data_IF_120739298204
#
_entry.id   IF_120739298204
#
_cell.length_a   1.000
_cell.length_b   1.000
_cell.length_c   1.000
_cell.angle_alpha   90.00
_cell.angle_beta   90.00
_cell.angle_gamma   90.00
#
_symmetry.space_group_name_H-M   'P 1'
#
loop_
_entity.id
_entity.type
_entity.pdbx_description
1 polymer ?
#
# COMPACT_ATOMS: atom_id res chain seq x y z
N UNK A 1 0.00 -22.89 -27.31
CA UNK A 1 -0.18 -21.86 -26.49
C UNK A 1 -1.58 -21.35 -26.08
N UNK A 2 -1.28 -21.35 -24.56
CA UNK A 2 -2.19 -20.86 -23.68
C UNK A 2 -3.11 -19.96 -24.12
N UNK A 3 -4.52 -20.18 -24.30
CA UNK A 3 -5.73 -19.39 -24.91
C UNK A 3 -6.25 -18.26 -23.38
N UNK A 4 -6.22 -17.08 -23.38
CA UNK A 4 -6.75 -16.68 -22.51
C UNK A 4 -8.31 -17.25 -21.77
N UNK A 5 -8.26 -17.52 -20.64
CA UNK A 5 -9.64 -18.33 -20.31
C UNK A 5 -10.57 -17.04 -19.42
N UNK A 6 -11.51 -17.22 -19.07
CA UNK A 6 -12.28 -15.99 -18.67
C UNK A 6 -11.86 -16.29 -17.08
N UNK A 7 -11.21 -16.72 -16.25
CA UNK A 7 -10.26 -17.03 -15.13
C UNK A 7 -9.55 -16.00 -15.33
N UNK A 8 -8.75 -15.32 -16.07
CA UNK A 8 -7.87 -14.83 -16.23
C UNK A 8 -8.26 -13.50 -16.37
N UNK A 9 -8.99 -12.85 -16.91
CA UNK A 9 -9.75 -11.51 -16.47
C UNK A 9 -9.99 -11.41 -14.95
N UNK A 10 -10.65 -11.91 -13.82
CA UNK A 10 -11.12 -12.54 -12.54
C UNK A 10 -9.80 -12.29 -11.80
N UNK A 11 -8.95 -12.47 -12.23
CA UNK A 11 -7.26 -12.49 -11.77
C UNK A 11 -6.92 -11.12 -12.02
N UNK A 12 -6.87 -10.87 -13.32
CA UNK A 12 -6.36 -9.25 -13.91
C UNK A 12 -7.52 -8.05 -12.74
N UNK A 13 -8.18 -8.32 -12.20
CA UNK A 13 -9.30 -7.68 -11.47
C UNK A 13 -9.09 -7.67 -10.31
N UNK A 14 -8.46 -8.73 -9.98
CA UNK A 14 -8.11 -8.81 -8.22
C UNK A 14 -6.68 -8.49 -7.63
N UNK A 15 -5.89 -8.40 -8.86
CA UNK A 15 -4.69 -8.19 -8.78
C UNK A 15 -4.55 -6.37 -8.69
N UNK A 16 -5.51 -5.73 -10.24
CA UNK A 16 -5.83 -3.99 -10.22
C UNK A 16 -6.36 -3.99 -8.29
N UNK A 17 -7.50 -4.54 -7.97
CA UNK A 17 -7.74 -3.99 -6.49
C UNK A 17 -6.94 -4.49 -5.88
N UNK A 18 -6.00 -5.12 -5.59
CA UNK A 18 -5.21 -5.87 -4.38
C UNK A 18 -4.17 -3.91 -4.75
N UNK A 19 -3.59 -3.87 -5.56
CA UNK A 19 -2.58 -2.26 -5.83
C UNK A 19 -3.31 -1.30 -5.52
N UNK A 20 -4.72 -1.13 -5.73
CA UNK A 20 -5.49 -0.01 -5.24
C UNK A 20 -5.54 -0.01 -3.97
N UNK A 21 -6.04 -1.23 -3.24
CA UNK A 21 -5.76 -1.23 -1.72
C UNK A 21 -4.53 -0.68 -1.13
N UNK A 22 -3.36 -1.16 -1.66
CA UNK A 22 -2.05 -1.22 -1.36
C UNK A 22 -1.97 0.76 -1.21
N UNK A 23 -2.11 1.11 -2.51
CA UNK A 23 -2.33 2.95 -2.28
C UNK A 23 -3.06 3.67 -1.82
N UNK A 24 -4.43 2.98 -1.27
CA UNK A 24 -5.27 3.81 -0.06
C UNK A 24 -4.79 3.54 1.09
N UNK A 25 -4.30 2.25 1.45
CA UNK A 25 -3.62 2.37 2.65
C UNK A 25 -2.44 3.22 2.68
N UNK A 26 -1.37 3.24 1.41
CA UNK A 26 -0.49 4.48 1.94
C UNK A 26 -0.99 5.97 1.48
N UNK A 27 -1.58 6.07 0.90
CA UNK A 27 -2.15 8.03 0.97
C UNK A 27 -2.95 7.63 2.62
N UNK A 28 -3.68 6.86 2.87
CA UNK A 28 -3.97 7.21 4.70
C UNK A 28 -2.96 6.99 5.44
N UNK A 29 -1.40 6.28 5.47
CA UNK A 29 -0.55 6.63 5.74
C UNK A 29 0.26 7.65 5.86
N UNK A 30 0.00 8.07 4.99
CA UNK A 30 0.79 9.78 5.01
C UNK A 30 0.07 10.70 5.38
N UNK A 31 -1.33 10.76 5.84
CA UNK A 31 -1.86 11.40 6.37
C UNK A 31 -1.51 11.40 7.96
N UNK A 32 -1.57 12.79 8.45
CA UNK A 32 -1.14 12.51 10.02
C UNK A 32 -2.55 12.35 10.58
N UNK A 33 -2.44 11.72 12.16
CA UNK A 33 -3.68 11.31 12.66
C UNK A 33 -3.79 12.64 13.62
N UNK A 34 -4.75 13.83 13.61
CA UNK A 34 -4.73 14.51 14.63
C UNK A 34 -6.35 14.39 15.57
N UNK A 35 -6.60 15.18 16.68
CA UNK A 35 -7.40 15.41 16.89
C UNK A 35 -8.01 17.07 16.89
N UNK A 36 -8.87 17.13 17.40
CA UNK A 36 -9.53 18.59 17.75
C UNK A 36 -9.75 18.49 19.54
N UNK A 37 -9.25 18.94 20.60
CA UNK A 37 -9.94 19.18 21.35
C UNK A 37 -10.01 20.63 21.69
N UNK A 38 -11.45 21.04 22.90
CA UNK A 38 -11.71 22.11 23.41
C UNK A 38 -11.14 22.22 24.65
N UNK A 39 -10.38 23.57 24.04
CA UNK A 39 -9.35 24.55 25.49
C UNK A 39 -10.39 25.41 26.02
N UNK A 40 -10.85 25.69 27.38
CA UNK A 40 -11.29 26.68 27.80
C UNK A 40 -10.31 27.19 28.82
N UNK A 41 -10.22 28.36 27.97
CA UNK A 41 -9.61 30.02 28.61
C UNK A 41 -10.41 30.67 29.32
N UNK A 42 -9.83 31.45 30.43
CA UNK A 42 -10.48 32.09 31.27
C UNK A 42 -9.90 33.12 31.36
N UNK A 43 -10.68 34.17 31.08
CA UNK A 43 -9.61 35.95 30.94
C UNK A 43 -9.94 36.60 32.15
N UNK A 44 -9.03 37.28 32.50
CA UNK A 44 -9.08 38.10 34.24
C UNK A 44 -10.06 38.67 34.48
N UNK A 45 -10.91 38.94 33.37
CA UNK A 45 -12.83 38.99 34.16
C UNK A 45 -13.59 37.73 34.44
N UNK A 46 -12.91 36.58 34.14
CA UNK A 46 -13.66 35.31 34.78
C UNK A 46 -14.80 34.66 33.40
N UNK A 47 -14.64 35.36 32.71
CA UNK A 47 -15.25 35.14 31.27
C UNK A 47 -14.75 33.81 30.77
N UNK A 48 -15.31 32.50 30.45
CA UNK A 48 -15.00 31.62 30.11
C UNK A 48 -14.86 31.53 28.12
N UNK A 49 -13.60 31.57 27.39
CA UNK A 49 -13.83 31.76 26.23
C UNK A 49 -13.76 30.24 26.29
N UNK A 50 -14.16 29.41 24.81
CA UNK A 50 -13.69 28.08 24.33
C UNK A 50 -12.96 28.59 23.06
N UNK A 51 -11.84 27.62 23.29
CA UNK A 51 -10.98 27.45 21.39
C UNK A 51 -10.79 26.18 20.88
N UNK A 52 -10.78 25.80 20.36
CA UNK A 52 -10.58 24.46 19.32
C UNK A 52 -8.66 24.80 18.94
N UNK A 53 -8.72 23.25 19.64
CA UNK A 53 -6.61 22.98 19.41
C UNK A 53 -6.47 22.17 18.40
N UNK A 54 -5.94 21.88 17.58
CA UNK A 54 -5.91 20.77 17.24
C UNK A 54 -4.30 19.95 17.59
N UNK A 55 -4.41 18.93 18.09
CA UNK A 55 -2.84 17.83 18.22
C UNK A 55 -2.74 16.92 17.20
N UNK A 56 -1.52 16.74 17.24
CA UNK A 56 -1.14 15.53 16.55
C UNK A 56 -0.26 14.13 17.24
N UNK A 57 -1.51 13.25 16.89
CA UNK A 57 -0.88 11.78 17.77
C UNK A 57 0.07 11.11 16.89
N UNK A 58 0.27 11.21 15.62
CA UNK A 58 0.93 11.01 14.55
C UNK A 58 1.38 11.63 13.42
N UNK A 59 2.50 12.22 13.25
CA UNK A 59 2.76 12.64 11.90
C UNK A 59 2.43 11.85 10.54
N UNK A 60 2.26 12.15 9.53
CA UNK A 60 2.36 11.53 8.26
C UNK A 60 3.42 10.50 8.42
N UNK A 61 3.32 9.81 7.64
CA UNK A 61 4.02 8.57 7.19
C UNK A 61 4.53 7.85 8.24
N UNK A 62 4.45 8.45 9.61
CA UNK A 62 4.70 7.66 10.55
C UNK A 62 4.04 5.67 10.96
N UNK A 63 4.89 4.97 11.37
CA UNK A 63 4.36 3.70 11.40
C UNK A 63 3.68 3.34 12.36
N UNK A 64 4.04 3.95 13.71
CA UNK A 64 3.49 4.16 15.02
C UNK A 64 2.91 5.24 15.56
N UNK A 65 2.34 4.71 16.70
CA UNK A 65 1.32 6.30 17.62
C UNK A 65 1.81 6.25 18.63
N UNK A 66 1.61 6.96 20.20
CA UNK A 66 2.04 6.86 21.40
C UNK A 66 0.04 6.94 21.57
N UNK A 67 -0.04 6.06 22.35
CA UNK A 67 -1.18 6.52 23.62
C UNK A 67 -1.02 6.30 24.97
N UNK A 68 -1.42 7.89 25.67
CA UNK A 68 -1.31 7.61 26.86
C UNK A 68 -2.79 7.45 27.94
N UNK A 69 -1.94 5.92 28.15
CA UNK A 69 -2.99 5.30 29.16
C UNK A 69 -2.61 5.48 30.77
N UNK A 70 -3.30 4.68 31.62
CA UNK A 70 -3.56 5.16 33.48
C UNK A 70 -1.76 4.37 33.47
N UNK A 71 -1.12 3.23 32.67
CA UNK A 71 -0.15 2.72 33.39
C UNK A 71 1.11 3.46 32.42
N UNK A 72 0.95 4.49 31.78
CA UNK A 72 2.23 5.14 31.29
C UNK A 72 1.91 5.33 29.34
N UNK A 73 2.84 5.77 28.76
CA UNK A 73 2.77 5.78 27.31
C UNK A 73 3.12 4.42 26.42
N UNK A 74 2.32 4.27 25.42
CA UNK A 74 2.34 2.41 24.73
C UNK A 74 2.55 3.74 23.28
N UNK A 75 3.16 2.22 23.01
CA UNK A 75 3.85 2.37 21.20
C UNK A 75 2.36 1.76 20.92
N UNK A 76 2.32 2.14 19.74
CA UNK A 76 1.09 1.24 18.93
C UNK A 76 1.17 1.44 16.92
N UNK A 77 1.31 0.08 16.50
CA UNK A 77 1.26 0.11 15.25
C UNK A 77 0.09 0.75 14.41
N UNK A 78 0.02 1.58 13.50
CA UNK A 78 -0.39 2.17 13.19
C UNK A 78 -1.48 0.89 11.92
N UNK A 79 -3.10 1.09 11.59
CA UNK A 79 -3.67 0.29 10.85
C UNK A 79 -3.15 0.28 9.66
N UNK A 80 -3.11 1.35 8.78
CA UNK A 80 -2.63 1.76 7.76
C UNK A 80 -0.73 0.35 7.38
N UNK A 81 -0.35 0.33 8.27
CA UNK A 81 1.36 -0.38 8.23
C UNK A 81 0.72 -2.07 8.01
N UNK A 82 -0.22 -2.70 8.60
CA UNK A 82 -0.78 -3.40 8.25
C UNK A 82 -1.71 -3.99 7.11
N UNK A 83 -2.63 -3.14 6.42
CA UNK A 83 -3.35 -2.97 5.25
C UNK A 83 -2.18 -3.04 4.36
N UNK A 84 -1.15 -2.46 4.37
CA UNK A 84 0.08 -2.22 2.96
C UNK A 84 0.16 -3.61 3.47
N UNK A 85 1.24 -4.25 3.97
CA UNK A 85 1.42 -5.56 4.36
C UNK A 85 0.64 -6.26 3.91
N UNK A 86 -0.90 -6.69 4.03
CA UNK A 86 -1.54 -7.59 3.34
C UNK A 86 -1.44 -7.39 2.06
N UNK A 87 -1.81 -5.99 1.24
CA UNK A 87 -2.52 -5.83 0.05
C UNK A 87 -0.84 -6.21 -0.90
N UNK A 88 0.49 -5.92 -0.23
CA UNK A 88 1.91 -6.68 -0.81
C UNK A 88 1.84 -8.10 -0.60
N UNK A 89 1.26 -8.93 -0.03
CA UNK A 89 1.18 -10.64 0.33
C UNK A 89 0.35 -10.82 -1.17
N UNK A 90 -0.72 -10.13 -1.01
CA UNK A 90 -2.03 -10.44 -2.55
C UNK A 90 -1.31 -9.92 -3.73
N UNK A 91 -0.36 -9.18 -3.75
CA UNK A 91 0.10 -8.51 -5.14
C UNK A 91 0.93 -9.51 -5.38
N UNK A 92 1.79 -10.13 -4.38
CA UNK A 92 2.92 -11.15 -4.43
C UNK A 92 2.31 -12.40 -5.16
N UNK A 93 1.41 -12.77 -4.10
CA UNK A 93 0.28 -13.61 -4.76
C UNK A 93 0.25 -13.72 -6.62
N UNK A 94 -0.76 -12.70 -6.70
CA UNK A 94 -1.13 -12.48 -8.24
C UNK A 94 -0.39 -12.78 -8.93
N UNK A 95 0.99 -11.91 -8.87
CA UNK A 95 2.58 -12.15 -9.81
C UNK A 95 2.92 -13.56 -10.14
N UNK A 96 2.87 -14.56 -8.75
CA UNK A 96 2.97 -16.00 -9.07
C UNK A 96 1.91 -16.57 -10.02
N UNK A 97 0.80 -16.27 -10.02
CA UNK A 97 0.01 -16.92 -10.55
C UNK A 97 -0.45 -16.48 -12.05
N UNK A 98 0.50 -15.69 -12.88
CA UNK A 98 0.84 -14.99 -13.69
C UNK A 98 2.04 -15.25 -14.41
N UNK A 99 2.92 -15.80 -13.43
CA UNK A 99 4.12 -16.25 -13.91
C UNK A 99 5.12 -14.58 -14.12
N UNK A 100 5.11 -13.51 -13.24
CA UNK A 100 5.96 -13.06 -13.31
C UNK A 100 6.59 -12.68 -12.73
N UNK A 101 7.24 -13.39 -11.89
CA UNK A 101 7.95 -13.67 -10.82
C UNK A 101 9.74 -13.55 -11.44
N UNK A 102 10.54 -12.74 -10.75
CA UNK A 102 11.75 -13.22 -11.19
C UNK A 102 12.17 -14.72 -11.47
N UNK A 103 11.82 -15.87 -11.39
CA UNK A 103 12.06 -17.13 -11.40
C UNK A 103 11.70 -17.38 -12.72
N UNK A 104 10.24 -17.57 -13.08
CA UNK A 104 9.97 -16.93 -14.02
C UNK A 104 10.02 -16.33 -15.75
N UNK A 105 10.55 -15.56 -15.07
CA UNK A 105 11.57 -14.41 -16.36
C UNK A 105 12.84 -15.55 -17.17
N UNK A 106 13.28 -16.51 -16.16
CA UNK A 106 14.35 -17.67 -16.33
C UNK A 106 13.45 -18.79 -17.38
N UNK A 107 12.49 -18.79 -17.88
CA UNK A 107 11.90 -20.04 -18.31
C UNK A 107 11.48 -19.11 -19.72
N UNK A 108 11.74 -17.71 -19.96
CA UNK A 108 11.43 -17.42 -21.14
C UNK A 108 12.50 -16.92 -21.64
N UNK A 109 13.54 -17.56 -21.95
CA UNK A 109 14.82 -17.43 -22.45
C UNK A 109 14.29 -16.85 -23.54
N UNK A 110 14.87 -15.52 -24.08
CA UNK A 110 15.29 -14.57 -25.20
C UNK A 110 15.83 -15.97 -26.01
N UNK A 111 15.22 -16.65 -26.88
CA UNK A 111 15.20 -17.40 -27.65
C UNK A 111 16.66 -16.57 -28.73
N UNK A 112 17.96 -17.11 -28.77
CA UNK A 112 18.88 -16.86 -29.65
C UNK A 112 17.93 -16.67 -30.64
N UNK A 113 17.81 -15.95 -31.74
CA UNK A 113 17.66 -15.28 -33.25
C UNK A 113 18.22 -16.55 -33.82
N UNK A 114 18.21 -17.76 -33.74
CA UNK A 114 18.82 -18.73 -34.96
C UNK A 114 19.25 -17.60 -36.37
N UNK A 115 20.10 -17.15 -36.57
CA UNK A 115 20.69 -16.07 -37.80
C UNK A 115 20.95 -17.38 -39.10
N UNK A 116 19.97 -18.19 -39.18
CA UNK A 116 20.20 -18.78 -40.42
C UNK A 116 19.20 -17.97 -40.96
N UNK A 117 19.34 -17.61 -42.39
CA UNK A 117 18.76 -16.59 -43.30
C UNK A 117 17.27 -17.63 -44.02
N UNK A 118 16.27 -17.27 -43.99
CA UNK A 118 15.52 -18.16 -44.54
C UNK A 118 15.59 -18.52 -45.45
N UNK A 119 15.94 -17.55 -46.68
CA UNK A 119 16.34 -17.69 -48.08
C UNK A 119 17.80 -17.86 -48.44
N UNK A 120 18.20 -18.67 -47.92
CA UNK A 120 19.96 -19.25 -48.00
C UNK A 120 19.68 -20.18 -49.57
N UNK A 121 18.58 -20.95 -49.46
CA UNK A 121 18.34 -21.85 -50.68
C UNK A 121 17.62 -20.58 -52.01
N UNK A 122 17.36 -19.66 -52.01
CA UNK A 122 17.02 -19.10 -53.11
C UNK A 122 17.89 -17.76 -54.34
N UNK A 123 19.25 -18.65 -53.82
CA UNK A 123 20.71 -18.19 -54.29
C UNK A 123 21.54 -19.26 -54.92
#
# INVERSE_FOLDING_TARGET
MGVLTSADGAALEALCLAISDEWEARDSLARSITYQKLVDDTDESGKKTSRLEEHTIAEGGSQTYVTIGKSGPMVRMRPEVAAIADANRRVAMWLARFGLTPADRSRVGAAEEKKENPFADLG
#
